data_IF_236706959097
#
_entry.id   IF_236706959097
#
_cell.length_a   1.000
_cell.length_b   1.000
_cell.length_c   1.000
_cell.angle_alpha   90.00
_cell.angle_beta   90.00
_cell.angle_gamma   90.00
#
_symmetry.space_group_name_H-M   'P 1'
#
loop_
_entity.id
_entity.type
_entity.pdbx_description
1 polymer ?
#
# COMPACT_ATOMS: atom_id res chain seq x y z
N UNK A 1 -37.10 -14.83 -41.28
CA UNK A 1 -35.91 -13.40 -40.53
C UNK A 1 -34.53 -14.50 -39.67
N UNK A 2 -33.38 -14.31 -40.09
CA UNK A 2 -32.82 -14.78 -39.55
C UNK A 2 -31.31 -14.08 -39.73
N UNK A 3 -31.49 -12.79 -39.84
CA UNK A 3 -30.49 -11.34 -39.68
C UNK A 3 -30.48 -10.99 -38.31
N UNK A 4 -31.33 -11.02 -37.57
CA UNK A 4 -31.55 -10.10 -36.36
C UNK A 4 -31.20 -10.06 -34.95
N UNK A 5 -30.23 -12.08 -35.19
CA UNK A 5 -29.26 -12.11 -34.03
C UNK A 5 -27.81 -11.64 -34.54
N UNK A 6 -27.68 -10.62 -33.25
CA UNK A 6 -26.67 -9.90 -33.11
C UNK A 6 -25.08 -10.92 -32.36
N UNK A 7 -25.26 -11.79 -33.24
CA UNK A 7 -23.71 -12.56 -32.50
C UNK A 7 -22.70 -11.62 -32.21
N UNK A 8 -22.05 -10.70 -33.07
CA UNK A 8 -21.12 -9.83 -32.19
C UNK A 8 -21.32 -9.03 -31.01
N UNK A 9 -22.59 -8.75 -30.85
CA UNK A 9 -23.30 -8.03 -29.66
C UNK A 9 -23.13 -8.91 -28.35
N UNK A 10 -22.84 -10.09 -28.71
CA UNK A 10 -23.42 -11.04 -27.84
C UNK A 10 -21.82 -11.10 -27.20
N UNK A 11 -21.15 -11.04 -27.83
CA UNK A 11 -19.60 -11.38 -27.52
C UNK A 11 -18.97 -9.80 -27.22
N UNK A 12 -19.40 -8.74 -27.37
CA UNK A 12 -18.47 -7.42 -27.55
C UNK A 12 -18.03 -7.58 -26.50
N UNK A 13 -18.80 -7.59 -25.00
CA UNK A 13 -18.84 -7.63 -23.49
C UNK A 13 -17.91 -8.14 -23.21
N UNK A 14 -18.02 -9.76 -23.07
CA UNK A 14 -17.33 -10.55 -22.63
C UNK A 14 -16.16 -10.64 -23.06
N UNK A 15 -15.75 -10.42 -24.63
CA UNK A 15 -14.26 -9.77 -24.96
C UNK A 15 -13.56 -8.85 -24.57
N UNK A 16 -14.53 -7.45 -24.47
CA UNK A 16 -13.69 -6.38 -23.47
C UNK A 16 -13.19 -6.71 -22.44
N UNK A 17 -14.24 -7.25 -21.67
CA UNK A 17 -14.10 -7.84 -20.23
C UNK A 17 -12.61 -9.12 -19.81
N UNK A 18 -12.48 -9.50 -20.81
CA UNK A 18 -11.67 -10.64 -20.77
C UNK A 18 -10.21 -10.00 -20.88
N UNK A 19 -10.53 -9.32 -21.63
CA UNK A 19 -8.83 -8.59 -22.35
C UNK A 19 -8.53 -7.64 -21.34
N UNK A 20 -9.87 -6.12 -21.06
CA UNK A 20 -8.97 -5.23 -19.57
C UNK A 20 -8.96 -5.80 -18.73
N UNK A 21 -9.20 -6.69 -18.42
CA UNK A 21 -8.54 -7.69 -17.09
C UNK A 21 -7.43 -8.22 -17.13
N UNK A 22 -6.99 -8.93 -18.44
CA UNK A 22 -5.69 -9.88 -18.71
C UNK A 22 -4.82 -8.48 -18.78
N UNK A 23 -5.45 -7.52 -19.16
CA UNK A 23 -4.14 -5.84 -19.47
C UNK A 23 -4.28 -5.71 -17.78
N UNK A 24 -5.33 -5.52 -17.26
CA UNK A 24 -4.92 -4.61 -15.56
C UNK A 24 -3.99 -5.93 -14.92
N UNK A 25 -4.45 -7.39 -14.85
CA UNK A 25 -3.17 -8.43 -14.67
C UNK A 25 -1.42 -8.03 -15.03
N UNK A 26 -1.72 -8.22 -16.25
CA UNK A 26 0.06 -7.46 -16.72
C UNK A 26 0.66 -6.53 -16.36
N UNK A 27 -0.24 -5.54 -15.59
CA UNK A 27 0.24 -4.14 -14.88
C UNK A 27 0.15 -4.47 -13.00
N UNK A 28 -0.25 -5.85 -12.62
CA UNK A 28 -0.48 -6.03 -11.15
C UNK A 28 -1.51 -5.73 -10.88
N UNK A 29 -2.20 -4.91 -11.70
CA UNK A 29 -3.84 -4.70 -11.30
C UNK A 29 -4.88 -5.61 -11.18
N UNK A 30 -5.12 -6.30 -10.02
CA UNK A 30 -6.72 -7.91 -10.16
C UNK A 30 -7.53 -6.94 -10.12
N UNK A 31 -8.29 -7.30 -11.08
CA UNK A 31 -9.77 -6.80 -11.30
C UNK A 31 -10.37 -8.09 -11.05
N UNK A 32 -11.47 -8.36 -10.20
CA UNK A 32 -12.53 -9.09 -9.65
C UNK A 32 -13.99 -9.04 -10.62
N UNK A 33 -13.97 -9.48 -12.00
CA UNK A 33 -15.20 -9.75 -12.91
C UNK A 33 -15.42 -8.59 -13.70
N UNK A 34 -16.34 -8.80 -14.21
CA UNK A 34 -16.89 -7.55 -15.16
C UNK A 34 -17.08 -6.49 -14.33
N UNK A 35 -17.92 -6.57 -13.37
CA UNK A 35 -18.78 -5.37 -12.90
C UNK A 35 -17.92 -4.51 -12.38
N UNK A 36 -16.80 -4.49 -11.66
CA UNK A 36 -15.37 -3.35 -11.14
C UNK A 36 -15.47 -2.86 -12.11
N UNK A 37 -14.94 -3.07 -13.26
CA UNK A 37 -14.29 -2.75 -14.37
C UNK A 37 -15.26 -1.84 -15.06
N UNK A 38 -16.37 -2.01 -15.43
CA UNK A 38 -17.59 -1.21 -16.11
C UNK A 38 -17.82 -0.22 -14.99
N UNK A 39 -18.31 -0.37 -13.61
CA UNK A 39 -18.13 0.88 -12.83
C UNK A 39 -17.57 1.86 -12.43
N UNK A 40 -16.00 1.15 -12.79
CA UNK A 40 -14.30 2.13 -12.87
C UNK A 40 -14.92 3.26 -13.47
N UNK A 41 -15.23 3.09 -14.88
CA UNK A 41 -15.32 4.26 -15.60
C UNK A 41 -16.48 5.21 -15.69
N UNK A 42 -17.61 4.87 -14.12
CA UNK A 42 -18.08 6.12 -13.95
C UNK A 42 -17.15 6.81 -12.79
N UNK A 43 -16.46 6.47 -11.87
CA UNK A 43 -15.96 6.68 -11.15
C UNK A 43 -15.23 8.05 -11.54
N UNK A 44 -15.95 9.52 -10.55
CA UNK A 44 -15.01 10.33 -10.55
C UNK A 44 -14.81 11.64 -9.69
N UNK A 45 -14.51 10.79 -8.33
CA UNK A 45 -14.02 10.77 -6.97
C UNK A 45 -13.51 9.48 -6.59
N UNK A 46 -12.30 9.68 -5.67
CA UNK A 46 -11.63 8.59 -5.90
C UNK A 46 -10.97 8.97 -4.06
N UNK A 47 -11.51 8.40 -2.93
CA UNK A 47 -11.18 8.52 -1.69
C UNK A 47 -9.81 7.73 -1.05
N UNK A 48 -8.96 8.31 -0.77
CA UNK A 48 -7.70 7.48 -0.37
C UNK A 48 -7.31 7.21 1.04
N UNK A 49 -7.96 5.89 1.78
CA UNK A 49 -7.31 5.96 3.09
C UNK A 49 -5.57 5.89 3.21
N UNK A 50 -5.21 6.57 3.96
CA UNK A 50 -3.76 6.88 4.32
C UNK A 50 -3.05 5.92 5.33
N UNK A 51 -3.13 5.35 6.33
CA UNK A 51 -2.57 4.21 6.84
C UNK A 51 -2.68 3.27 5.81
N UNK A 52 -1.39 2.83 5.68
CA UNK A 52 -1.07 1.30 5.05
C UNK A 52 -1.27 1.12 3.09
N UNK A 53 -2.08 2.44 2.88
CA UNK A 53 -2.13 2.52 1.88
C UNK A 53 -1.73 3.74 0.92
N UNK A 54 -1.42 4.84 1.38
CA UNK A 54 -0.54 5.99 1.02
C UNK A 54 0.92 6.03 1.84
N UNK A 55 0.35 5.67 3.00
CA UNK A 55 1.98 5.29 4.01
C UNK A 55 1.70 3.87 4.30
N UNK A 56 3.38 3.37 4.65
CA UNK A 56 3.34 1.97 4.69
C UNK A 56 2.74 1.22 6.52
N UNK A 57 2.17 2.39 6.99
CA UNK A 57 1.20 2.16 8.17
C UNK A 57 2.14 1.48 9.12
N UNK A 58 3.61 1.50 9.06
CA UNK A 58 4.79 1.23 10.07
C UNK A 58 5.09 2.19 10.79
N UNK A 59 5.24 2.89 12.06
CA UNK A 59 5.84 4.09 12.18
C UNK A 59 7.70 3.94 12.02
N UNK A 60 7.80 4.91 11.75
CA UNK A 60 9.49 4.88 11.51
C UNK A 60 10.15 6.05 12.40
N UNK A 61 11.83 5.95 13.26
CA UNK A 61 11.92 6.93 13.04
C UNK A 61 12.72 7.77 11.87
N UNK A 62 12.50 9.24 12.54
CA UNK A 62 12.79 10.32 10.81
C UNK A 62 13.85 10.90 11.54
N UNK A 63 13.62 11.50 12.25
CA UNK A 63 14.59 12.61 13.39
C UNK A 63 15.13 12.20 14.40
N UNK A 64 16.03 12.28 15.28
CA UNK A 64 16.50 12.19 16.62
C UNK A 64 17.36 13.78 16.99
N UNK A 65 16.45 14.77 17.77
CA UNK A 65 17.10 15.73 18.08
C UNK A 65 17.52 15.49 20.09
N UNK A 66 19.02 15.95 19.79
CA UNK A 66 19.56 16.43 20.49
C UNK A 66 19.50 17.24 21.46
N UNK A 67 19.33 17.31 22.53
CA UNK A 67 19.45 18.97 23.21
C UNK A 67 20.70 18.90 24.22
N UNK A 68 20.69 19.48 24.52
CA UNK A 68 22.19 20.06 25.74
C UNK A 68 23.63 19.55 25.51
N UNK A 69 23.85 19.23 23.62
CA UNK A 69 25.17 18.62 23.71
C UNK A 69 25.13 17.44 24.06
N UNK A 70 24.40 16.52 23.89
CA UNK A 70 24.25 15.06 24.01
C UNK A 70 24.48 14.53 22.78
N UNK A 71 25.09 13.75 22.80
CA UNK A 71 25.78 12.76 21.15
C UNK A 71 24.38 11.92 20.91
N UNK A 72 23.76 12.00 19.63
CA UNK A 72 22.64 11.46 19.33
C UNK A 72 23.14 9.76 19.40
N UNK A 73 24.02 9.16 19.07
CA UNK A 73 24.54 7.82 19.23
C UNK A 73 23.74 7.61 20.70
N UNK A 74 24.97 7.89 21.75
CA UNK A 74 24.88 7.31 22.72
C UNK A 74 22.65 7.71 23.54
N UNK A 75 21.78 8.84 22.88
CA UNK A 75 20.81 8.52 23.46
C UNK A 75 20.17 7.55 22.65
N UNK A 76 20.37 7.15 21.76
CA UNK A 76 19.44 6.28 20.93
C UNK A 76 20.02 5.13 21.67
N UNK A 77 21.47 4.60 22.13
CA UNK A 77 21.50 3.11 22.56
C UNK A 77 20.88 3.01 24.36
N UNK A 78 20.51 4.47 24.70
CA UNK A 78 19.88 4.09 25.74
C UNK A 78 18.53 3.77 25.47
N UNK A 79 17.65 4.67 24.69
CA UNK A 79 16.71 4.33 24.14
C UNK A 79 16.19 3.12 23.72
N UNK A 80 17.06 2.54 22.94
CA UNK A 80 16.99 1.29 22.40
C UNK A 80 17.24 0.14 23.82
N UNK A 81 17.74 -0.27 24.79
CA UNK A 81 18.03 -0.57 25.27
C UNK A 81 16.83 -0.64 26.45
N UNK A 82 16.21 0.44 26.89
CA UNK A 82 14.80 0.91 27.43
C UNK A 82 13.73 0.31 26.53
N UNK A 83 13.99 -0.05 25.28
CA UNK A 83 12.24 -0.41 24.75
C UNK A 83 12.54 -2.05 24.42
N UNK A 84 13.45 -2.17 24.75
CA UNK A 84 13.68 -3.61 23.95
C UNK A 84 13.35 -4.51 24.65
N UNK A 85 12.57 -4.50 25.51
CA UNK A 85 11.27 -5.95 26.06
C UNK A 85 9.98 -5.20 25.91
N UNK A 86 9.63 -3.67 24.93
CA UNK A 86 8.39 -3.36 24.85
C UNK A 86 7.29 -3.90 23.49
N UNK A 87 6.94 -4.25 23.59
CA UNK A 87 5.68 -4.59 22.78
C UNK A 87 5.46 -3.62 21.87
N UNK A 88 5.02 -2.32 22.50
CA UNK A 88 5.01 -0.84 21.59
C UNK A 88 4.99 -0.98 19.96
N UNK A 89 4.31 -0.26 18.73
CA UNK A 89 5.19 -0.19 17.88
C UNK A 89 5.97 0.24 17.69
N UNK A 90 5.82 2.00 18.23
CA UNK A 90 6.89 2.73 18.46
C UNK A 90 7.88 2.23 19.42
N UNK A 91 8.27 0.99 19.80
CA UNK A 91 9.36 1.21 21.12
C UNK A 91 10.41 0.17 19.91
N UNK A 92 9.32 -0.94 19.27
CA UNK A 92 10.11 -1.66 17.75
C UNK A 92 10.23 -0.62 17.18
N UNK A 93 10.25 0.88 16.42
CA UNK A 93 10.12 1.60 15.55
C UNK A 93 11.64 1.78 16.23
N UNK A 94 12.09 1.85 17.06
CA UNK A 94 13.18 2.30 18.00
C UNK A 94 14.42 1.57 17.80
N UNK A 95 14.17 0.38 18.21
CA UNK A 95 15.27 -0.58 18.29
C UNK A 95 15.30 -0.72 16.74
N UNK A 96 14.42 -1.12 15.97
CA UNK A 96 14.66 -1.10 14.72
C UNK A 96 15.75 -0.20 13.77
N UNK A 97 15.26 0.81 14.21
CA UNK A 97 16.18 1.98 13.74
C UNK A 97 17.57 1.84 13.99
N UNK A 98 17.91 1.23 15.97
CA UNK A 98 19.03 1.12 16.16
C UNK A 98 20.06 0.02 15.40
N UNK A 99 19.11 -1.24 15.62
CA UNK A 99 20.09 -2.22 14.59
C UNK A 99 20.56 -2.24 13.35
N UNK A 100 19.70 -1.20 12.32
CA UNK A 100 19.81 -0.58 10.99
C UNK A 100 21.18 0.20 10.81
N UNK A 101 21.15 1.10 12.06
CA UNK A 101 22.82 2.02 12.17
C UNK A 101 23.49 0.55 13.17
N UNK A 102 23.53 -0.41 13.17
CA UNK A 102 24.59 -0.97 13.55
C UNK A 102 25.32 -0.27 15.34
N UNK A 103 24.23 0.44 15.68
CA UNK A 103 23.99 0.64 17.70
C UNK A 103 23.62 -0.08 18.08
#
# INVERSE_FOLDING_TARGET
>A
MVIACPCALGLATPTAIMVGTGKGAEKGVLIKGGEPLENLCKVNTIVFDKTGTITEGKPEVTDIIATNGHEVTKILEIAINLESNSEHPLAEAIVRHGKEKNI
#
